data_IF_646921125573
#
_entry.id   IF_646921125573
#
_cell.length_a   1.000
_cell.length_b   1.000
_cell.length_c   1.000
_cell.angle_alpha   90.00
_cell.angle_beta   90.00
_cell.angle_gamma   90.00
#
_symmetry.space_group_name_H-M   'P 1'
#
loop_
_entity.id
_entity.type
_entity.pdbx_description
1 polymer ?
#
# COMPACT_ATOMS: atom_id res chain seq x y z
N UNK A 1 -6.93 21.15 -17.84
CA UNK A 1 -6.15 21.60 -16.41
C UNK A 1 -4.15 21.31 -16.56
N UNK A 2 -3.44 22.23 -15.88
CA UNK A 2 -2.35 22.42 -15.95
C UNK A 2 -1.52 21.09 -15.38
N UNK A 3 -0.30 20.68 -15.35
CA UNK A 3 0.12 19.64 -15.01
C UNK A 3 0.78 20.02 -13.34
N UNK A 4 0.43 19.35 -12.28
CA UNK A 4 0.96 19.45 -11.16
C UNK A 4 2.80 19.13 -11.26
N UNK A 5 3.29 20.52 -11.00
CA UNK A 5 4.61 20.93 -10.56
C UNK A 5 5.43 19.90 -9.70
N UNK A 6 6.39 20.12 -9.52
CA UNK A 6 7.06 19.15 -8.83
C UNK A 6 7.04 19.62 -7.54
N UNK A 7 7.27 21.05 -7.33
CA UNK A 7 7.09 22.22 -5.90
C UNK A 7 5.45 21.69 -5.31
N UNK A 8 4.78 21.50 -5.80
CA UNK A 8 3.12 21.24 -5.61
C UNK A 8 3.62 19.81 -5.21
N UNK A 9 3.76 18.74 -5.80
CA UNK A 9 4.12 17.43 -5.23
C UNK A 9 4.77 17.38 -3.99
N UNK A 10 5.99 17.89 -3.99
CA UNK A 10 6.82 17.97 -2.89
C UNK A 10 6.04 18.60 -1.49
N UNK A 11 5.24 19.88 -1.63
CA UNK A 11 4.26 19.91 -0.96
C UNK A 11 3.40 19.13 0.18
N UNK A 12 2.39 18.17 -1.20
CA UNK A 12 1.64 17.53 -0.85
C UNK A 12 2.01 16.38 0.20
N UNK A 13 3.62 16.15 -0.49
CA UNK A 13 4.25 14.53 0.11
C UNK A 13 4.65 15.63 1.49
N UNK A 14 5.23 16.43 1.88
CA UNK A 14 5.50 17.18 2.98
C UNK A 14 4.50 16.91 4.20
N UNK A 15 3.41 18.02 4.06
CA UNK A 15 2.37 18.05 3.97
C UNK A 15 1.74 16.49 5.16
N UNK A 16 1.64 15.65 4.02
CA UNK A 16 1.18 14.44 4.53
C UNK A 16 2.25 13.11 5.05
N UNK A 17 3.43 13.78 5.06
CA UNK A 17 3.94 13.17 5.84
C UNK A 17 4.23 13.74 6.94
N UNK A 18 4.19 15.07 7.64
CA UNK A 18 3.64 15.94 8.55
C UNK A 18 2.93 15.30 10.07
N UNK A 19 1.44 15.20 8.78
CA UNK A 19 0.53 15.53 9.58
C UNK A 19 -0.15 13.77 9.84
N UNK A 20 0.75 12.93 8.97
CA UNK A 20 0.71 11.26 8.95
C UNK A 20 1.53 10.58 10.33
N UNK A 21 2.69 11.41 10.68
CA UNK A 21 3.84 11.12 11.66
C UNK A 21 2.85 10.62 13.07
N UNK A 22 1.99 11.05 13.35
CA UNK A 22 1.55 10.18 14.77
C UNK A 22 1.07 8.83 14.59
N UNK A 23 0.38 8.70 13.23
CA UNK A 23 -0.34 7.05 12.97
C UNK A 23 0.88 6.19 12.21
N UNK A 24 1.85 6.77 11.70
CA UNK A 24 3.09 6.31 11.52
C UNK A 24 3.79 5.66 12.80
N UNK A 25 3.69 6.71 13.53
CA UNK A 25 4.76 5.90 14.86
C UNK A 25 3.26 5.25 15.67
N UNK A 26 2.17 5.02 15.63
CA UNK A 26 1.51 4.30 16.54
C UNK A 26 1.34 2.96 15.33
N UNK A 27 1.69 2.84 14.45
CA UNK A 27 1.76 1.54 13.38
C UNK A 27 3.22 0.87 13.71
N UNK A 28 4.27 2.12 14.28
CA UNK A 28 5.77 1.44 14.05
C UNK A 28 5.92 0.51 15.58
N UNK A 29 5.31 1.45 16.79
CA UNK A 29 4.56 0.56 17.97
C UNK A 29 4.20 -0.26 17.63
N UNK A 30 2.64 -0.71 17.51
CA UNK A 30 1.89 -1.73 17.41
C UNK A 30 3.09 -3.18 16.54
N UNK A 31 4.06 -2.70 15.53
CA UNK A 31 5.10 -3.75 14.90
C UNK A 31 6.05 -4.72 16.06
N UNK A 32 6.50 -3.34 16.89
CA UNK A 32 7.03 -3.68 17.98
C UNK A 32 6.66 -4.66 19.02
N UNK A 33 5.42 -4.26 19.46
CA UNK A 33 4.52 -5.04 20.44
C UNK A 33 4.42 -6.69 19.97
N UNK A 34 4.21 -6.53 18.28
CA UNK A 34 3.84 -7.68 18.08
C UNK A 34 5.06 -8.69 17.72
N UNK A 35 6.24 -7.74 17.35
CA UNK A 35 7.63 -8.72 17.85
C UNK A 35 8.40 -9.03 18.58
N UNK A 36 7.35 -8.72 19.81
CA UNK A 36 8.09 -8.31 21.20
C UNK A 36 9.17 -7.67 21.89
N UNK A 37 9.24 -6.52 20.95
CA UNK A 37 10.54 -5.48 21.11
C UNK A 37 9.54 -4.61 21.73
N UNK A 38 9.29 -5.10 23.11
CA UNK A 38 7.77 -3.71 23.44
C UNK A 38 9.32 -2.77 24.84
N UNK A 39 10.13 -2.92 25.25
CA UNK A 39 10.48 -3.06 25.87
C UNK A 39 11.71 -1.20 25.33
N UNK A 40 11.27 -0.30 25.71
CA UNK A 40 12.38 0.61 25.43
C UNK A 40 13.94 0.40 25.46
N UNK A 41 15.15 0.90 25.08
CA UNK A 41 15.98 0.65 24.73
C UNK A 41 16.81 1.20 26.13
N UNK A 42 16.47 2.12 26.89
CA UNK A 42 16.49 2.64 28.08
C UNK A 42 16.72 1.40 29.41
N UNK A 43 15.60 0.62 29.51
CA UNK A 43 15.26 -0.38 30.39
C UNK A 43 16.03 -1.47 29.64
N UNK A 44 16.28 -1.51 28.94
CA UNK A 44 16.90 -3.05 28.16
C UNK A 44 18.43 -2.47 28.23
N UNK A 45 19.16 -1.35 28.95
CA UNK A 45 20.30 -1.30 28.72
C UNK A 45 20.12 -1.28 30.40
N UNK A 46 19.79 -0.71 31.30
CA UNK A 46 19.77 -1.10 32.70
C UNK A 46 19.99 -2.39 32.81
N UNK A 47 18.78 -3.42 32.83
CA UNK A 47 18.69 -5.20 33.06
C UNK A 47 19.90 -5.46 32.23
N UNK A 48 20.35 -4.90 31.17
CA UNK A 48 21.63 -6.02 31.15
C UNK A 48 23.11 -5.21 32.10
N UNK A 49 22.73 -3.91 32.09
CA UNK A 49 23.69 -3.52 33.11
C UNK A 49 23.98 -4.44 34.86
N UNK A 50 22.64 -4.41 35.42
CA UNK A 50 22.34 -5.85 36.25
C UNK A 50 22.50 -7.08 35.84
N UNK A 51 23.22 -7.01 34.71
CA UNK A 51 22.85 -9.27 34.43
C UNK A 51 21.89 -9.69 34.58
N UNK A 52 20.83 -8.82 34.22
CA UNK A 52 19.15 -9.38 34.01
C UNK A 52 19.01 -9.74 32.87
N UNK A 53 18.37 -10.87 32.06
CA UNK A 53 17.57 -11.06 31.19
C UNK A 53 16.35 -10.17 30.86
N UNK A 54 16.33 -9.42 29.87
CA UNK A 54 14.69 -9.17 29.55
C UNK A 54 13.54 -10.00 29.75
N UNK A 55 12.90 -10.09 30.37
CA UNK A 55 11.62 -10.73 30.46
C UNK A 55 9.90 -10.12 29.98
N UNK A 56 9.71 -10.49 29.25
CA UNK A 56 8.36 -9.91 29.01
C UNK A 56 7.31 -11.62 28.48
N UNK A 57 6.14 -10.35 28.66
CA UNK A 57 5.12 -11.74 28.13
C UNK A 57 4.35 -11.30 26.61
N UNK A 58 4.51 -11.82 26.02
CA UNK A 58 4.04 -11.22 24.54
C UNK A 58 1.94 -11.70 24.55
N UNK A 59 1.34 -11.01 24.91
CA UNK A 59 -0.07 -11.49 24.67
C UNK A 59 -0.25 -10.59 23.83
N UNK A 60 -0.30 -9.84 23.33
CA UNK A 60 -0.53 -8.95 21.90
C UNK A 60 -0.10 -9.90 20.99
N UNK A 61 0.97 -10.53 20.51
CA UNK A 61 1.12 -11.07 19.46
C UNK A 61 0.16 -12.24 19.57
N UNK A 62 0.21 -13.13 20.57
CA UNK A 62 -1.23 -14.17 20.98
C UNK A 62 -2.14 -13.76 20.20
N UNK A 63 -2.69 -12.83 21.30
CA UNK A 63 -4.29 -12.52 20.47
C UNK A 63 -4.47 -11.99 19.24
N UNK A 64 -3.02 -11.74 17.99
CA UNK A 64 -2.84 -10.91 17.07
C UNK A 64 -2.85 -12.48 16.13
N UNK A 65 -2.00 -13.46 16.67
CA UNK A 65 -2.16 -14.85 15.85
C UNK A 65 -3.50 -15.39 15.72
N UNK A 66 -4.35 -15.73 17.06
CA UNK A 66 -5.62 -15.76 17.32
C UNK A 66 -6.42 -15.20 16.57
N UNK A 67 -6.41 -14.22 15.84
CA UNK A 67 -7.47 -13.12 15.56
C UNK A 67 -7.63 -13.67 14.13
N UNK A 68 -6.05 -14.00 13.35
CA UNK A 68 -5.52 -14.25 11.97
C UNK A 68 -5.79 -15.55 11.78
N UNK A 69 -5.95 -16.68 12.63
CA UNK A 69 -6.48 -18.02 13.00
C UNK A 69 -7.14 -17.77 12.46
N UNK A 70 -8.30 -17.41 13.39
CA UNK A 70 -9.78 -17.26 12.91
C UNK A 70 -10.43 -16.55 11.50
N UNK A 71 -9.46 -15.69 11.05
CA UNK A 71 -9.59 -14.84 10.07
C UNK A 71 -9.08 -15.47 8.45
N UNK A 72 -8.00 -16.80 8.95
CA UNK A 72 -7.62 -17.96 7.86
C UNK A 72 -8.65 -18.87 7.73
N UNK A 73 -9.59 -19.12 8.43
CA UNK A 73 -10.17 -20.73 8.92
C UNK A 73 -12.09 -20.04 8.28
N UNK A 74 -11.83 -18.55 8.42
CA UNK A 74 -13.17 -18.16 7.59
C UNK A 74 -12.88 -17.86 5.92
N UNK A 75 -13.00 -18.61 5.55
CA UNK A 75 -13.17 -18.79 4.18
C UNK A 75 -13.60 -17.24 3.50
N UNK A 76 -13.75 -16.66 2.92
CA UNK A 76 -14.26 -15.42 2.49
C UNK A 76 -14.05 -15.58 0.69
N UNK A 77 -15.47 -15.93 0.46
CA UNK A 77 -15.55 -16.38 -1.57
C UNK A 77 -15.60 -14.69 -1.78
N UNK A 78 -15.30 -14.04 -3.02
CA UNK A 78 -15.65 -12.75 -3.58
C UNK A 78 -16.53 -13.18 -4.71
N UNK A 79 -18.25 -13.02 -4.70
CA UNK A 79 -18.99 -12.98 -5.36
C UNK A 79 -19.64 -11.62 -6.00
N UNK A 80 -19.44 -11.79 -7.51
CA UNK A 80 -20.42 -10.46 -7.91
C UNK A 80 -22.01 -10.87 -8.27
N UNK A 81 -22.28 -9.90 -7.68
CA UNK A 81 -24.14 -10.33 -7.96
C UNK A 81 -24.93 -9.36 -9.27
N UNK A 82 -25.18 -9.17 -10.05
CA UNK A 82 -26.36 -8.80 -10.81
C UNK A 82 -27.15 -8.04 -10.19
N UNK A 83 -27.45 -6.66 -10.41
CA UNK A 83 -28.20 -6.14 -9.81
C UNK A 83 -29.85 -6.16 -10.27
N UNK A 84 -29.76 -6.47 -12.13
CA UNK A 84 -30.39 -6.65 -13.27
C UNK A 84 -30.94 -8.41 -13.53
N UNK A 85 -32.13 -8.37 -13.66
CA UNK A 85 -32.05 -9.88 -14.47
C UNK A 85 -31.07 -9.77 -15.90
N UNK A 86 -30.60 -9.18 -16.66
CA UNK A 86 -29.63 -9.21 -17.80
C UNK A 86 -28.34 -9.05 -17.76
N UNK A 87 -27.96 -8.48 -16.45
CA UNK A 87 -26.86 -8.56 -15.94
C UNK A 87 -26.49 -9.64 -15.49
N UNK A 88 -27.01 -11.06 -14.92
CA UNK A 88 -26.75 -12.21 -14.38
C UNK A 88 -25.60 -13.22 -15.03
N UNK A 89 -25.74 -13.09 -16.19
CA UNK A 89 -24.55 -14.02 -16.97
C UNK A 89 -23.35 -13.42 -17.00
N UNK A 90 -23.33 -12.15 -16.91
CA UNK A 90 -22.30 -11.35 -16.85
C UNK A 90 -21.24 -11.32 -15.45
N UNK A 91 -22.50 -11.57 -14.32
CA UNK A 91 -22.00 -11.53 -13.05
C UNK A 91 -21.54 -12.93 -12.58
N UNK A 92 -21.81 -13.51 -13.64
CA UNK A 92 -21.50 -15.05 -13.26
C UNK A 92 -19.93 -15.28 -13.87
N UNK A 93 -19.90 -14.95 -15.29
CA UNK A 93 -18.38 -14.86 -15.72
C UNK A 93 -17.15 -14.12 -15.07
N UNK A 94 -17.63 -12.73 -14.42
CA UNK A 94 -17.18 -12.00 -13.35
C UNK A 94 -16.48 -13.08 -11.96
N UNK A 95 -17.25 -13.19 -11.42
CA UNK A 95 -16.92 -14.25 -10.65
C UNK A 95 -16.47 -15.40 -10.70
N UNK A 96 -15.81 -15.95 -12.28
CA UNK A 96 -15.26 -16.90 -12.30
C UNK A 96 -13.72 -16.35 -12.52
N UNK A 97 -13.52 -15.21 -13.26
CA UNK A 97 -12.71 -14.27 -13.67
C UNK A 97 -12.15 -13.91 -11.70
N UNK A 98 -12.76 -13.34 -11.23
CA UNK A 98 -12.07 -13.39 -9.71
C UNK A 98 -11.85 -14.69 -8.99
N UNK A 99 -12.76 -15.73 -9.24
CA UNK A 99 -11.97 -16.94 -8.37
C UNK A 99 -11.00 -17.20 -8.79
N UNK A 100 -10.62 -17.04 -10.31
CA UNK A 100 -9.03 -17.61 -10.81
C UNK A 100 -8.17 -17.04 -10.24
N UNK A 101 -8.11 -15.32 -9.66
CA UNK A 101 -7.37 -15.16 -9.42
C UNK A 101 -7.29 -15.05 -7.38
N UNK A 102 -7.75 -15.23 -7.08
CA UNK A 102 -7.67 -15.48 -5.93
C UNK A 102 -7.49 -16.95 -5.30
N UNK A 103 -7.31 -17.87 -6.09
CA UNK A 103 -6.96 -19.23 -5.82
C UNK A 103 -5.45 -19.43 -6.05
N UNK A 104 -4.65 -18.70 -6.56
CA UNK A 104 -3.52 -17.98 -6.96
C UNK A 104 -2.70 -18.16 -5.49
N UNK A 105 -1.70 -18.90 -5.12
CA UNK A 105 -0.53 -18.63 -3.89
C UNK A 105 -0.37 -17.49 -3.75
N UNK A 106 0.21 -16.64 -4.76
CA UNK A 106 0.34 -15.29 -4.45
C UNK A 106 -0.35 -14.49 -4.15
N UNK A 107 -1.66 -14.47 -4.17
CA UNK A 107 -3.39 -14.03 -3.91
C UNK A 107 -2.97 -14.20 -2.29
N UNK A 108 -2.71 -15.30 -1.95
CA UNK A 108 -2.95 -15.83 -0.25
C UNK A 108 -2.14 -15.27 0.78
N UNK A 109 -0.92 -15.26 -0.38
CA UNK A 109 0.33 -14.46 0.61
C UNK A 109 0.06 -13.15 0.88
N UNK A 110 -0.56 -12.59 -0.13
CA UNK A 110 -0.47 -10.82 -0.08
C UNK A 110 -2.02 -10.56 0.74
N UNK A 111 -2.87 -11.58 0.54
CA UNK A 111 -3.94 -10.94 1.53
C UNK A 111 -3.87 -11.32 2.86
N UNK A 112 -2.23 -12.50 3.15
CA UNK A 112 -2.19 -12.52 4.59
C UNK A 112 -1.07 -11.75 5.02
N UNK A 113 -0.64 -11.10 4.37
CA UNK A 113 0.32 -9.38 4.67
C UNK A 113 -0.49 -8.35 4.49
N UNK A 114 -2.00 -8.41 4.34
CA UNK A 114 -2.66 -7.43 4.20
C UNK A 114 -3.50 -7.45 5.77
N UNK A 115 -3.83 -8.67 5.57
CA UNK A 115 -4.53 -8.77 6.79
C UNK A 115 -3.85 -8.40 8.62
N UNK A 116 -2.86 -8.97 8.70
CA UNK A 116 -1.47 -8.54 9.71
C UNK A 116 -1.34 -7.35 9.18
N UNK A 117 -1.45 -6.15 8.44
CA UNK A 117 -1.11 -4.91 8.15
C UNK A 117 -2.60 -4.16 8.78
N UNK A 118 -3.84 -4.74 8.31
CA UNK A 118 -5.05 -3.97 8.94
C UNK A 118 -4.80 -4.21 10.50
N UNK A 119 -5.24 -5.48 10.91
CA UNK A 119 -5.03 -5.84 12.34
C UNK A 119 -3.34 -4.58 13.16
N UNK A 120 -2.37 -4.60 12.42
CA UNK A 120 -1.90 -3.31 13.11
C UNK A 120 -1.93 -2.07 12.41
N UNK A 121 -3.59 -1.38 12.13
CA UNK A 121 -4.14 -0.71 11.97
C UNK A 121 -4.88 0.03 10.37
N UNK A 122 -3.95 -0.26 9.53
CA UNK A 122 -3.79 0.01 8.59
C UNK A 122 -4.10 -1.17 7.07
N UNK A 123 -4.71 -1.45 6.11
CA UNK A 123 -4.34 -2.15 5.01
C UNK A 123 -4.03 -0.92 3.73
N UNK A 124 -2.94 -1.41 2.88
CA UNK A 124 -2.57 -1.05 1.74
C UNK A 124 -2.55 -2.04 0.85
N UNK A 125 -3.68 -2.34 -0.26
CA UNK A 125 -3.07 -3.17 -1.47
C UNK A 125 -3.28 -2.53 -2.54
N UNK A 126 -2.09 -2.66 -3.42
CA UNK A 126 -2.28 -2.38 -5.13
C UNK A 126 -2.83 -3.19 -5.93
N UNK A 127 -3.80 -3.17 -6.80
CA UNK A 127 -4.28 -4.17 -7.95
C UNK A 127 -3.47 -3.81 -9.02
N UNK A 128 -2.93 -4.34 -10.12
CA UNK A 128 -2.05 -3.86 -11.51
C UNK A 128 -2.92 -5.43 -12.14
N UNK A 129 -2.17 -4.89 -13.51
CA UNK A 129 -2.42 -5.72 -14.53
C UNK A 129 -1.35 -5.94 -15.49
N UNK A 130 -0.67 -7.05 -15.08
CA UNK A 130 0.54 -7.29 -15.63
C UNK A 130 0.33 -8.51 -16.97
N UNK A 131 1.24 -7.92 -18.24
CA UNK A 131 0.88 -8.49 -19.53
C UNK A 131 2.41 -9.84 -19.32
N UNK A 132 1.48 -11.30 -19.46
CA UNK A 132 2.13 -12.01 -19.50
C UNK A 132 3.08 -12.07 -21.00
N UNK A 133 3.79 -13.44 -20.98
CA UNK A 133 4.77 -13.52 -22.69
C UNK A 133 4.15 -14.15 -23.40
N UNK A 134 3.29 -15.16 -22.97
CA UNK A 134 2.11 -16.33 -23.67
C UNK A 134 1.50 -15.52 -23.93
N UNK A 135 1.04 -15.48 -25.51
CA UNK A 135 -0.23 -15.07 -26.42
C UNK A 135 -1.10 -16.48 -26.40
N UNK A 136 -2.53 -15.41 -26.46
CA UNK A 136 -3.70 -16.66 -26.33
C UNK A 136 -4.20 -17.18 -27.55
N UNK A 137 -5.19 -17.50 -28.49
CA UNK A 137 -4.99 -18.29 -29.39
C UNK A 137 -5.87 -17.03 -30.59
N UNK A 138 -6.48 -16.01 -30.28
CA UNK A 138 -6.19 -14.89 -30.80
C UNK A 138 -5.44 -13.36 -31.10
N UNK A 139 -4.09 -14.64 -30.68
CA UNK A 139 -2.64 -13.50 -30.62
C UNK A 139 -2.69 -12.22 -29.85
N UNK A 140 -3.32 -12.22 -28.40
CA UNK A 140 -3.43 -11.44 -27.39
C UNK A 140 -2.25 -11.36 -26.03
N UNK A 141 -1.46 -11.26 -25.72
CA UNK A 141 -1.06 -11.21 -24.87
C UNK A 141 -2.04 -11.98 -23.63
N UNK A 142 -2.08 -12.61 -23.06
CA UNK A 142 -2.40 -13.08 -21.78
C UNK A 142 -2.27 -11.93 -20.66
N UNK A 143 -3.89 -11.63 -19.84
CA UNK A 143 -2.87 -10.18 -18.87
C UNK A 143 -3.64 -11.15 -17.40
N UNK A 144 -2.59 -11.01 -16.71
CA UNK A 144 -3.55 -11.69 -15.16
C UNK A 144 -3.21 -10.41 -13.84
N UNK A 145 -4.14 -10.35 -13.40
CA UNK A 145 -4.63 -9.05 -12.48
C UNK A 145 -3.77 -9.76 -11.01
N UNK A 146 -2.99 -8.46 -10.43
CA UNK A 146 -1.74 -9.13 -9.75
C UNK A 146 -2.35 -7.92 -8.24
N UNK A 147 -2.27 -8.70 -6.84
CA UNK A 147 -2.78 -7.87 -5.99
C UNK A 147 -1.35 -7.98 -5.00
N UNK A 148 -0.76 -6.81 -4.65
CA UNK A 148 0.37 -6.87 -4.13
C UNK A 148 0.07 -5.87 -2.50
N UNK A 149 0.50 -6.20 -1.50
CA UNK A 149 0.79 -5.50 -0.40
C UNK A 149 1.50 -4.34 0.08
N UNK A 150 0.94 -3.15 0.47
CA UNK A 150 2.06 -2.09 0.37
C UNK A 150 2.50 -1.81 2.03
N UNK A 151 3.74 -1.62 2.19
CA UNK A 151 3.91 -1.31 3.68
C UNK A 151 3.47 -0.37 3.60
N UNK A 152 2.85 0.14 4.91
CA UNK A 152 2.08 1.05 5.21
C UNK A 152 3.34 2.34 5.69
N UNK A 153 4.85 1.82 6.23
CA UNK A 153 5.39 3.14 6.44
C UNK A 153 5.67 3.82 5.37
N UNK A 154 5.86 3.83 3.75
CA UNK A 154 6.38 3.50 2.76
C UNK A 154 5.15 4.48 2.10
N UNK A 155 3.72 4.44 2.51
CA UNK A 155 2.96 5.15 1.50
C UNK A 155 1.61 5.89 2.42
N UNK A 156 1.80 7.63 2.00
CA UNK A 156 1.02 8.33 2.47
C UNK A 156 -0.21 8.83 2.05
N UNK A 157 -1.15 9.29 2.66
CA UNK A 157 -2.36 9.64 2.37
C UNK A 157 -3.00 10.34 2.20
N UNK A 158 -3.79 11.16 1.38
CA UNK A 158 -4.20 12.74 2.01
C UNK A 158 -4.47 12.72 3.32
N UNK A 159 -4.01 13.32 4.22
CA UNK A 159 -4.36 13.55 5.65
C UNK A 159 -5.85 13.80 5.74
N UNK A 160 -6.44 14.87 5.17
CA UNK A 160 -7.95 15.23 5.30
C UNK A 160 -9.06 13.86 4.94
N UNK A 161 -8.57 13.16 4.82
CA UNK A 161 -9.29 11.72 4.50
C UNK A 161 -9.69 10.72 5.46
N UNK A 162 -11.21 10.97 5.88
CA UNK A 162 -12.09 10.95 7.01
C UNK A 162 -12.30 9.28 6.95
N UNK A 163 -12.91 8.96 5.49
CA UNK A 163 -13.42 7.66 4.72
C UNK A 163 -12.59 6.65 5.16
N UNK A 164 -12.71 5.15 5.50
CA UNK A 164 -12.10 4.11 5.93
C UNK A 164 -11.47 3.34 4.82
N UNK A 165 -12.08 3.58 3.96
CA UNK A 165 -11.74 3.32 2.12
C UNK A 165 -10.51 4.47 1.92
N UNK A 166 -10.45 5.65 1.99
CA UNK A 166 -9.38 7.11 1.47
C UNK A 166 -10.65 7.08 0.68
N UNK A 167 -11.98 6.77 -0.26
CA UNK A 167 -12.53 7.06 -1.29
C UNK A 167 -12.72 9.19 -1.35
N UNK A 168 -12.42 9.90 -0.72
CA UNK A 168 -12.34 11.23 -0.10
C UNK A 168 -11.01 11.76 -0.41
N UNK A 169 -10.16 10.79 -0.74
CA UNK A 169 -8.73 11.16 -0.24
C UNK A 169 -8.47 12.03 -2.20
N UNK A 170 -7.62 13.46 -2.05
CA UNK A 170 -7.33 13.90 -3.30
C UNK A 170 -5.76 13.24 -3.94
N UNK A 171 -5.01 12.66 -2.83
CA UNK A 171 -3.82 12.41 -3.13
C UNK A 171 -3.56 10.97 -2.60
N UNK A 172 -2.25 10.16 -3.38
CA UNK A 172 -1.93 9.38 -2.76
C UNK A 172 -0.33 9.23 -2.99
N UNK A 173 0.75 8.85 -1.81
CA UNK A 173 2.21 8.99 -2.15
C UNK A 173 2.83 7.52 -2.19
N UNK A 174 3.31 6.68 -3.06
CA UNK A 174 4.28 5.63 -2.40
C UNK A 174 5.31 5.81 -2.67
N UNK A 175 5.91 5.80 -1.57
CA UNK A 175 7.96 5.78 -1.36
C UNK A 175 8.72 4.69 -2.11
N UNK A 176 9.35 4.36 -3.11
CA UNK A 176 9.45 2.89 -3.45
C UNK A 176 10.94 2.98 -3.07
N UNK A 177 11.33 2.21 -2.92
CA UNK A 177 13.16 1.54 -2.54
C UNK A 177 13.60 0.57 -3.64
N UNK A 178 14.26 1.02 -4.38
CA UNK A 178 14.82 -0.43 -5.19
C UNK A 178 16.00 -0.37 -5.53
N UNK A 179 16.42 -1.94 -5.89
CA UNK A 179 18.04 -2.29 -5.73
C UNK A 179 18.69 -0.97 -7.49
N UNK A 180 19.98 -0.34 -7.43
CA UNK A 180 19.86 0.44 -8.34
C UNK A 180 20.14 -0.40 -9.55
N UNK A 181 20.31 -1.77 -9.89
CA UNK A 181 20.35 -1.96 -11.08
C UNK A 181 19.21 -2.44 -11.46
N UNK A 182 18.13 -2.75 -10.88
CA UNK A 182 16.44 -2.84 -10.97
C UNK A 182 16.00 -2.10 -11.81
N UNK A 183 16.45 -0.61 -10.73
CA UNK A 183 15.47 0.93 -11.40
C UNK A 183 16.01 1.18 -12.65
N UNK A 184 17.95 0.73 -12.93
CA UNK A 184 18.12 1.20 -14.49
C UNK A 184 17.93 0.11 -15.57
N UNK A 185 17.21 -0.35 -15.44
CA UNK A 185 16.73 -1.83 -16.07
C UNK A 185 15.11 -1.35 -16.53
N UNK A 186 14.22 -0.75 -15.21
CA UNK A 186 13.29 -0.66 -15.52
C UNK A 186 12.79 1.25 -15.94
N UNK A 187 13.55 2.04 -15.45
CA UNK A 187 13.58 3.62 -15.94
C UNK A 187 14.92 3.76 -17.11
N UNK A 188 15.74 3.07 -17.49
CA UNK A 188 16.73 3.26 -18.45
C UNK A 188 17.10 4.95 -18.44
N UNK A 189 17.02 5.18 -16.90
CA UNK A 189 17.74 6.94 -16.59
C UNK A 189 19.09 6.76 -15.50
N UNK A 190 19.61 6.59 -16.09
CA UNK A 190 21.12 6.88 -15.15
C UNK A 190 21.33 7.39 -14.23
N UNK A 191 20.93 8.64 -14.39
CA UNK A 191 21.53 9.79 -13.37
C UNK A 191 20.53 10.70 -12.96
N UNK A 192 19.29 10.28 -12.13
CA UNK A 192 18.57 11.16 -11.59
C UNK A 192 18.06 10.67 -10.72
N UNK A 193 18.62 9.80 -9.45
CA UNK A 193 17.98 9.23 -8.57
C UNK A 193 18.99 9.66 -7.41
N UNK A 194 18.08 9.58 -6.31
CA UNK A 194 18.89 9.79 -5.21
C UNK A 194 19.48 8.34 -4.78
N UNK A 195 21.09 8.12 -4.80
CA UNK A 195 21.34 6.80 -4.16
C UNK A 195 21.26 6.87 -2.91
N UNK A 196 20.70 5.64 -1.77
CA UNK A 196 20.88 5.38 -0.65
C UNK A 196 21.79 4.79 -0.09
N UNK A 197 22.14 4.20 0.41
CA UNK A 197 22.95 3.32 0.96
C UNK A 197 22.69 2.21 1.98
N UNK A 198 22.16 0.83 1.75
CA UNK A 198 21.97 0.40 3.15
C UNK A 198 22.76 -0.54 4.09
N UNK A 199 22.31 -0.64 5.61
CA UNK A 199 23.09 -1.17 6.44
C UNK A 199 24.24 -2.21 5.93
N UNK A 200 23.31 -3.32 4.92
CA UNK A 200 24.65 -4.14 4.12
C UNK A 200 25.59 -3.28 3.36
N UNK A 201 25.74 -2.32 2.84
CA UNK A 201 26.21 -1.61 1.89
C UNK A 201 25.90 -1.50 0.02
N UNK A 202 24.83 -1.90 0.05
CA UNK A 202 24.01 -1.99 -1.45
C UNK A 202 22.89 -0.76 -1.22
N UNK A 203 23.94 -0.25 -2.88
CA UNK A 203 22.94 0.89 -3.35
C UNK A 203 21.73 0.75 -4.14
N UNK A 204 20.82 1.77 -2.98
CA UNK A 204 19.21 1.66 -3.29
C UNK A 204 18.59 2.79 -4.04
N UNK A 205 17.67 3.43 -4.76
CA UNK A 205 17.15 4.19 -5.57
C UNK A 205 16.14 4.75 -4.77
N UNK A 206 15.61 5.40 -4.18
CA UNK A 206 14.32 6.25 -3.71
C UNK A 206 13.79 7.00 -4.71
N UNK A 207 12.36 6.42 -5.10
CA UNK A 207 11.68 7.65 -5.87
C UNK A 207 10.22 7.36 -5.42
N UNK A 208 8.99 9.00 -5.35
CA UNK A 208 8.10 8.38 -5.22
C UNK A 208 7.03 8.43 -6.32
N UNK A 209 6.12 7.92 -6.35
CA UNK A 209 4.98 7.52 -7.13
C UNK A 209 3.64 8.19 -6.50
N UNK A 210 3.11 9.13 -7.80
CA UNK A 210 2.05 9.82 -6.90
C UNK A 210 0.93 9.89 -7.65
N UNK A 211 -0.56 9.60 -6.96
CA UNK A 211 -1.65 9.76 -7.49
C UNK A 211 -2.78 10.98 -7.34
N UNK A 212 -2.78 11.60 -8.08
CA UNK A 212 -3.63 12.98 -7.74
C UNK A 212 -4.86 12.89 -8.55
N UNK A 213 -6.20 13.27 -7.78
CA UNK A 213 -7.49 13.30 -8.14
C UNK A 213 -7.31 14.57 -8.85
N UNK A 214 -8.45 15.01 -9.98
CA UNK A 214 -8.67 15.52 -10.60
C UNK A 214 -10.18 15.24 -11.38
N UNK A 215 -10.44 16.45 -11.73
CA UNK A 215 -11.65 16.79 -12.04
C UNK A 215 -11.65 17.32 -13.36
N UNK A 216 -11.84 16.07 -14.77
CA UNK A 216 -12.34 16.97 -16.30
C UNK A 216 -13.52 16.75 -16.47
N UNK A 217 -14.05 17.37 -16.60
CA UNK A 217 -15.76 17.53 -17.79
C UNK A 217 -16.65 16.84 -16.66
N UNK A 218 -16.57 17.08 -15.56
CA UNK A 218 -17.18 16.80 -14.10
C UNK A 218 -16.92 15.20 -13.69
N UNK A 219 -16.15 14.45 -14.59
CA UNK A 219 -15.35 13.16 -13.99
C UNK A 219 -14.86 13.11 -13.24
N UNK A 220 -14.79 12.51 -12.10
CA UNK A 220 -13.18 12.22 -11.50
C UNK A 220 -12.01 11.32 -11.94
N UNK A 221 -11.10 11.78 -12.04
CA UNK A 221 -9.58 10.70 -12.91
C UNK A 221 -8.93 11.27 -12.35
N UNK A 222 -7.69 10.05 -12.19
CA UNK A 222 -6.59 10.37 -11.26
C UNK A 222 -5.25 9.79 -12.34
N UNK A 223 -4.74 11.22 -11.93
CA UNK A 223 -3.10 11.29 -12.48
C UNK A 223 -2.49 10.70 -12.33
N UNK A 224 -1.45 10.07 -12.41
CA UNK A 224 0.11 9.28 -11.76
C UNK A 224 1.56 10.10 -12.42
N UNK A 225 2.22 9.94 -11.58
CA UNK A 225 3.54 10.86 -11.30
C UNK A 225 4.21 10.28 -10.74
N UNK A 226 5.77 10.16 -11.70
CA UNK A 226 6.86 8.82 -10.62
C UNK A 226 7.99 10.38 -10.72
N UNK A 227 8.37 10.48 -9.53
CA UNK A 227 9.28 11.82 -8.98
C UNK A 227 10.36 11.66 -7.88
N UNK A 228 11.49 12.36 -8.30
CA UNK A 228 12.41 12.42 -7.10
C UNK A 228 12.78 13.50 -6.93
N UNK A 229 13.48 13.96 -5.70
CA UNK A 229 13.74 15.27 -5.12
C UNK A 229 14.46 16.22 -6.27
N UNK A 230 14.75 15.63 -7.46
CA UNK A 230 15.86 16.33 -8.64
C UNK A 230 14.65 16.60 -9.89
N UNK A 231 13.23 15.63 -9.90
CA UNK A 231 12.88 15.76 -11.21
C UNK A 231 11.31 15.09 -11.29
N UNK A 232 10.86 15.07 -12.11
CA UNK A 232 9.59 14.62 -12.20
C UNK A 232 10.21 13.47 -13.33
N UNK A 233 9.96 12.04 -13.33
CA UNK A 233 10.73 11.40 -13.89
C UNK A 233 9.66 10.62 -15.00
N UNK A 234 8.40 10.17 -14.53
CA UNK A 234 7.58 10.27 -15.54
C UNK A 234 6.42 10.82 -15.01
N UNK A 235 5.18 11.01 -15.88
CA UNK A 235 3.90 11.64 -16.02
C UNK A 235 3.09 10.86 -17.20
N UNK A 236 1.84 10.23 -16.14
CA UNK A 236 0.86 9.56 -16.84
C UNK A 236 -0.72 10.17 -16.31
N UNK A 237 -1.18 10.90 -17.70
CA UNK A 237 -2.07 11.46 -18.04
C UNK A 237 -3.21 10.26 -17.58
N UNK A 238 -4.41 10.12 -16.46
CA UNK A 238 -5.33 8.98 -16.33
C UNK A 238 -4.89 7.32 -17.33
N UNK A 239 -3.88 6.90 -16.68
CA UNK A 239 -3.41 5.55 -16.84
C UNK A 239 -4.29 4.50 -17.22
N UNK A 240 -5.63 4.50 -16.52
CA UNK A 240 -6.12 3.69 -16.51
C UNK A 240 -7.09 4.14 -17.38
N UNK A 241 -8.47 3.01 -18.07
CA UNK A 241 -9.42 2.74 -18.69
C UNK A 241 -10.47 3.41 -17.72
N UNK A 242 -10.73 2.65 -16.28
CA UNK A 242 -11.63 2.67 -15.12
C UNK A 242 -11.45 4.33 -14.82
N UNK A 243 -10.44 5.48 -15.01
CA UNK A 243 -10.14 6.26 -14.26
C UNK A 243 -9.68 6.72 -13.32
N UNK A 244 -9.41 5.39 -12.35
CA UNK A 244 -9.24 5.11 -10.70
C UNK A 244 -8.06 4.84 -10.79
N UNK A 245 -7.47 5.19 -9.64
CA UNK A 245 -6.25 4.59 -8.76
C UNK A 245 -6.40 3.38 -8.83
N UNK A 246 -4.91 2.35 -8.30
CA UNK A 246 -4.64 0.85 -8.36
C UNK A 246 -5.23 0.78 -7.19
N UNK A 247 -4.64 1.42 -6.07
CA UNK A 247 -4.58 1.64 -4.61
C UNK A 247 -6.28 1.32 -3.58
N UNK A 248 -6.32 0.00 -3.01
CA UNK A 248 -7.35 -0.44 -2.13
C UNK A 248 -7.04 -0.41 -1.06
N UNK A 249 -7.58 0.52 0.06
CA UNK A 249 -6.66 0.98 1.17
C UNK A 249 -8.37 0.54 2.37
N UNK A 250 -7.72 0.05 3.78
CA UNK A 250 -8.61 -0.10 4.40
C UNK A 250 -8.03 0.68 6.12
N UNK A 251 -8.58 1.39 6.25
CA UNK A 251 -8.63 1.98 8.30
C UNK A 251 -8.90 0.91 8.76
N UNK A 252 -8.31 0.57 9.86
CA UNK A 252 -9.25 -0.09 11.04
C UNK A 252 -10.32 0.31 11.51
N UNK A 253 -9.72 1.06 12.25
CA UNK A 253 -10.37 2.84 12.67
C UNK A 253 -9.92 4.23 12.51
N UNK A 254 -10.91 4.92 12.62
CA UNK A 254 -10.25 6.44 12.61
C UNK A 254 -11.11 6.78 13.67
N UNK A 255 -9.98 7.96 14.16
CA UNK A 255 -10.58 8.19 15.62
C UNK A 255 -11.41 9.15 15.53
N UNK A 256 -12.70 9.84 16.64
CA UNK A 256 -13.29 10.81 16.30
C UNK A 256 -12.87 12.13 16.76
N UNK A 257 -11.56 12.30 17.54
CA UNK A 257 -11.19 13.13 18.01
C UNK A 257 -9.95 14.17 17.22
N UNK A 258 -9.50 12.64 16.32
CA UNK A 258 -8.10 13.08 15.46
C UNK A 258 -8.68 12.37 14.25
N UNK A 259 -9.39 12.78 12.96
CA UNK A 259 -9.33 11.70 11.97
C UNK A 259 -8.21 11.30 11.23
N UNK A 260 -6.90 11.81 11.35
CA UNK A 260 -6.06 11.72 11.06
C UNK A 260 -5.10 10.51 11.72
N UNK A 261 -5.87 10.14 12.64
CA UNK A 261 -5.36 8.80 13.53
C UNK A 261 -6.18 7.89 12.70
N UNK A 262 -4.90 6.41 12.51
CA UNK A 262 -5.55 5.29 12.50
C UNK A 262 -5.18 4.44 13.23
N UNK A 263 -6.16 4.59 14.93
CA UNK A 263 -6.17 3.96 15.81
C UNK A 263 -6.28 2.61 15.97
N UNK A 264 -5.25 2.15 16.98
CA UNK A 264 -5.89 0.74 17.36
C UNK A 264 -6.95 1.21 18.93
#
# INVERSE_FOLDING_TARGET
MAKKTLYELKNMLKESKELNLLALKEYEEACNYYHANQLPYDVIAQLKERGQPPQFENIFGMLMDKILGFKSNSKQDIVVQGQQYEDKDLALVLTDIIKTISTTKKYEEERRKSELSLCLGIAISRVWCENLHKKDILGKNEKIISVENINPLCFFIDPLSICMDASDAKYFHHMIFMDKQDAENCFKLKDRFKILKNAYGREIISFTESWVKNTEKNDVVWDRYIWDDYGIIKYEKNPFLTKNHPYVIQKLKVDYKNPILWLF
#
